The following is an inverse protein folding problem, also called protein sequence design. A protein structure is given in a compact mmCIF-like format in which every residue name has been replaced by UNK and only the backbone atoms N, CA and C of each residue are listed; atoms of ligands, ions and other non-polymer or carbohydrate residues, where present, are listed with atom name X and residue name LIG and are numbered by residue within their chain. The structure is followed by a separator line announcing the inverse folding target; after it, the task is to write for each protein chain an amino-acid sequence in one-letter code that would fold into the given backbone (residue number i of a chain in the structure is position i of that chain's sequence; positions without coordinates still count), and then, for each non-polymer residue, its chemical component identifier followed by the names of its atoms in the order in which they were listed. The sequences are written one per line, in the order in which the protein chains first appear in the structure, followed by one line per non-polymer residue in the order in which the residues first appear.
data_IF_536882502798
#
_entry.id   IF_536882502798
#
_cell.length_a   1.000
_cell.length_b   1.000
_cell.length_c   1.000
_cell.angle_alpha   90.00
_cell.angle_beta   90.00
_cell.angle_gamma   90.00
#
_symmetry.space_group_name_H-M   'P 1'
#
loop_
_entity.id
_entity.type
_entity.pdbx_description
1 polymer ?
#
# COMPACT_ATOMS: atom_id res chain seq x y z
N UNK A 1 10.98 -28.89 0.26
CA UNK A 1 11.74 -29.16 0.24
C UNK A 1 13.29 -28.75 0.33
N UNK A 2 13.41 -27.15 0.00
CA UNK A 2 14.63 -26.74 0.51
C UNK A 2 15.14 -27.16 1.95
N UNK A 3 14.83 -26.54 2.78
CA UNK A 3 15.28 -27.24 4.19
C UNK A 3 15.19 -28.06 4.41
N UNK A 4 14.13 -29.47 3.73
CA UNK A 4 14.84 -31.06 4.06
C UNK A 4 16.02 -31.34 3.38
N UNK A 5 16.44 -30.62 2.32
CA UNK A 5 17.35 -31.02 1.39
C UNK A 5 16.88 -32.11 0.37
N UNK A 6 15.60 -31.93 -0.55
CA UNK A 6 15.21 -33.04 -1.00
C UNK A 6 13.99 -32.59 -1.98
N UNK A 7 13.86 -33.17 -3.25
CA UNK A 7 12.74 -33.10 -4.49
C UNK A 7 11.42 -32.15 -3.58
N UNK A 8 11.27 -31.76 -4.59
CA UNK A 8 10.18 -30.64 -4.69
C UNK A 8 8.84 -31.60 -4.86
N UNK A 9 8.79 -32.70 -5.63
CA UNK A 9 7.65 -33.27 -5.75
C UNK A 9 7.61 -34.30 -4.14
N UNK A 10 8.38 -34.67 -3.59
CA UNK A 10 8.91 -35.32 -2.14
C UNK A 10 8.30 -34.69 -1.01
N UNK A 11 7.91 -33.27 -1.45
CA UNK A 11 6.70 -32.95 0.01
C UNK A 11 5.74 -32.25 -0.20
N UNK A 12 4.25 -32.47 0.47
CA UNK A 12 3.14 -32.06 -0.17
C UNK A 12 2.75 -31.01 1.21
N UNK A 13 2.44 -30.00 0.29
CA UNK A 13 1.95 -28.78 1.69
C UNK A 13 0.45 -28.57 1.61
N UNK A 14 -0.25 -28.86 2.63
CA UNK A 14 -1.77 -28.77 2.26
C UNK A 14 -2.29 -27.43 3.04
N UNK A 15 -2.82 -26.70 1.89
CA UNK A 15 -3.16 -25.29 2.77
C UNK A 15 -4.92 -25.32 2.82
N UNK A 16 -5.36 -25.74 3.78
CA UNK A 16 -6.76 -25.99 3.44
C UNK A 16 -7.43 -24.10 3.06
N UNK A 17 -9.18 -23.81 3.49
CA UNK A 17 -9.43 -22.43 3.10
C UNK A 17 -8.74 -21.28 3.99
N UNK A 18 -8.28 -20.49 2.91
CA UNK A 18 -7.92 -19.18 2.94
C UNK A 18 -8.72 -18.30 3.39
N UNK A 19 -8.92 -17.32 4.18
CA UNK A 19 -10.13 -15.92 4.04
C UNK A 19 -9.58 -14.59 3.31
N UNK A 20 -8.59 -14.81 2.43
CA UNK A 20 -7.58 -14.24 1.82
C UNK A 20 -6.25 -13.89 2.11
N UNK A 21 -5.58 -13.65 1.12
CA UNK A 21 -4.11 -12.89 1.60
C UNK A 21 -3.62 -11.42 1.65
N UNK A 22 -3.89 -10.80 0.91
CA UNK A 22 -3.97 -9.35 1.13
C UNK A 22 -2.84 -9.12 1.35
N UNK A 23 -1.97 -9.62 0.84
CA UNK A 23 -0.10 -8.98 0.81
C UNK A 23 0.80 -10.04 1.99
N UNK A 24 -0.54 -10.93 2.81
CA UNK A 24 0.56 -10.99 4.61
C UNK A 24 0.62 -12.33 4.48
N UNK A 25 0.47 -12.88 3.33
CA UNK A 25 0.62 -14.55 3.12
C UNK A 25 1.57 -14.73 2.02
N UNK A 26 2.10 -13.76 1.46
CA UNK A 26 3.36 -14.68 0.64
C UNK A 26 4.08 -15.22 1.21
N UNK A 27 4.78 -15.01 1.69
CA UNK A 27 6.18 -15.38 2.68
C UNK A 27 5.98 -15.75 4.16
N UNK A 28 5.15 -15.00 5.00
CA UNK A 28 4.90 -15.20 6.12
C UNK A 28 4.56 -17.30 6.98
N UNK A 29 3.84 -17.28 5.68
CA UNK A 29 4.25 -19.04 6.23
C UNK A 29 4.47 -19.39 6.07
N UNK A 30 6.14 -19.35 5.54
CA UNK A 30 7.16 -20.18 5.22
C UNK A 30 7.56 -20.69 6.61
N UNK A 31 7.75 -19.68 7.66
CA UNK A 31 8.21 -20.05 8.90
C UNK A 31 7.35 -21.72 9.16
N UNK A 32 6.28 -21.58 9.37
CA UNK A 32 5.27 -22.62 9.96
C UNK A 32 5.06 -24.01 9.10
N UNK A 33 5.49 -23.76 7.84
CA UNK A 33 5.60 -24.45 6.53
C UNK A 33 6.64 -25.37 7.00
N UNK A 34 7.99 -24.48 7.17
CA UNK A 34 9.28 -25.76 7.44
C UNK A 34 9.37 -26.16 8.50
N UNK A 35 8.92 -25.85 9.61
CA UNK A 35 8.62 -26.39 11.17
C UNK A 35 7.80 -27.32 10.52
N UNK A 36 6.88 -27.68 10.19
CA UNK A 36 5.44 -28.33 10.05
C UNK A 36 6.63 -29.70 9.08
N UNK A 37 7.56 -29.27 8.39
CA UNK A 37 8.24 -30.13 7.03
C UNK A 37 9.03 -31.01 8.02
N UNK A 38 9.86 -29.96 9.15
CA UNK A 38 10.73 -30.72 9.64
C UNK A 38 10.43 -31.91 10.90
N UNK A 39 9.30 -31.20 11.61
CA UNK A 39 8.43 -32.53 12.06
C UNK A 39 8.12 -33.73 11.33
N UNK A 40 7.47 -33.58 10.52
CA UNK A 40 6.98 -34.70 9.65
C UNK A 40 8.32 -35.18 9.26
N UNK A 41 9.12 -34.53 8.76
CA UNK A 41 10.44 -35.78 8.53
C UNK A 41 10.92 -36.66 9.75
N UNK A 42 10.82 -35.69 10.77
CA UNK A 42 11.73 -36.16 12.41
C UNK A 42 10.17 -37.71 12.39
N UNK A 43 9.26 -37.26 12.32
CA UNK A 43 8.63 -38.49 13.15
C UNK A 43 7.89 -39.47 12.03
N UNK A 44 8.05 -39.18 10.75
CA UNK A 44 7.63 -39.78 9.66
C UNK A 44 5.71 -40.01 9.50
N UNK A 45 5.40 -38.63 10.13
CA UNK A 45 4.16 -38.56 10.16
C UNK A 45 3.56 -37.72 9.59
N UNK A 46 2.29 -36.81 9.03
CA UNK A 46 1.70 -36.00 8.86
C UNK A 46 1.45 -34.87 9.66
N UNK A 47 1.94 -33.77 9.83
CA UNK A 47 2.16 -32.34 11.26
C UNK A 47 1.00 -31.20 10.85
N UNK A 48 0.54 -31.06 11.14
CA UNK A 48 -0.48 -29.81 10.75
C UNK A 48 -0.03 -28.82 12.08
N UNK A 49 0.06 -27.51 11.64
CA UNK A 49 0.42 -26.06 12.46
C UNK A 49 -0.83 -25.24 12.58
N UNK A 50 -1.26 -24.70 13.41
CA UNK A 50 -2.60 -23.87 13.30
C UNK A 50 -1.82 -22.78 14.05
N UNK A 51 -0.77 -21.73 14.31
CA UNK A 51 -1.25 -20.78 15.37
C UNK A 51 -2.30 -19.92 15.75
N UNK A 52 -2.20 -19.97 16.95
CA UNK A 52 -3.42 -18.77 17.44
C UNK A 52 -3.31 -17.24 16.66
N UNK A 53 -4.13 -16.32 17.74
CA UNK A 53 -4.09 -15.39 17.04
C UNK A 53 -3.70 -14.35 17.68
N UNK A 54 -2.97 -14.98 19.01
CA UNK A 54 -1.67 -13.90 20.12
C UNK A 54 -0.44 -14.63 19.20
N UNK A 55 -0.20 -15.73 18.86
CA UNK A 55 1.25 -15.98 18.09
C UNK A 55 0.92 -15.50 16.82
N UNK A 56 -0.21 -15.44 15.93
CA UNK A 56 0.39 -14.92 14.95
C UNK A 56 0.62 -13.31 14.98
N UNK A 57 -0.17 -12.84 15.77
CA UNK A 57 0.09 -11.35 16.11
C UNK A 57 1.33 -11.03 16.70
N UNK A 58 2.42 -11.93 16.51
CA UNK A 58 3.48 -11.63 17.50
C UNK A 58 5.00 -12.27 16.31
N UNK A 59 4.54 -13.23 16.01
CA UNK A 59 5.44 -14.33 15.37
C UNK A 59 5.19 -13.72 13.93
N UNK A 60 4.72 -13.02 13.05
CA UNK A 60 3.87 -12.58 11.60
C UNK A 60 4.13 -10.92 11.41
N UNK A 61 4.88 -10.80 10.51
CA UNK A 61 4.69 -9.52 9.92
C UNK A 61 3.88 -8.74 9.91
N UNK A 62 3.51 -7.74 9.59
CA UNK A 62 2.03 -6.29 9.33
C UNK A 62 3.15 -5.06 8.41
N UNK A 63 1.61 -4.77 8.55
CA UNK A 63 2.02 -3.42 7.49
C UNK A 63 3.55 -2.55 7.79
N UNK A 64 4.48 -2.36 7.29
CA UNK A 64 5.38 -1.22 7.51
C UNK A 64 5.09 0.00 7.99
N UNK A 65 5.49 0.16 9.52
CA UNK A 65 5.33 1.68 9.46
C UNK A 65 6.65 2.60 9.38
N UNK A 66 6.23 3.66 9.29
CA UNK A 66 7.23 4.93 8.71
C UNK A 66 7.18 6.10 9.70
N UNK A 67 8.33 6.07 9.85
CA UNK A 67 8.85 8.12 10.15
C UNK A 67 8.97 8.24 9.05
N UNK A 68 8.85 9.61 8.71
CA UNK A 68 9.20 10.12 7.60
C UNK A 68 9.26 11.60 7.85
N UNK A 69 10.18 12.19 7.63
CA UNK A 69 10.89 13.39 8.11
C UNK A 69 10.81 14.56 6.87
N UNK A 70 9.90 15.77 6.86
CA UNK A 70 9.92 15.87 5.13
C UNK A 70 9.70 17.80 4.85
N UNK A 71 10.08 18.28 4.26
CA UNK A 71 9.67 19.83 4.36
C UNK A 71 8.85 20.05 2.99
N UNK A 72 8.09 21.40 2.81
CA UNK A 72 7.22 21.65 2.19
C UNK A 72 7.01 22.97 1.53
N UNK A 73 7.62 23.30 0.32
CA UNK A 73 7.55 24.79 0.17
C UNK A 73 6.27 25.11 -0.66
N UNK A 74 5.49 26.37 -0.58
CA UNK A 74 4.09 26.52 -1.21
C UNK A 74 4.10 27.86 -1.18
N UNK A 75 3.29 28.43 -1.71
CA UNK A 75 2.84 29.86 -2.14
C UNK A 75 1.65 30.18 -1.43
N UNK A 76 1.47 32.01 -1.72
CA UNK A 76 0.07 32.32 -0.80
C UNK A 76 -1.06 31.83 -1.40
N UNK A 77 -1.48 31.24 -2.72
CA UNK A 77 -2.33 30.22 -3.11
C UNK A 77 -2.05 28.67 -2.62
N UNK A 78 -1.50 28.27 -2.09
CA UNK A 78 -1.48 27.18 -1.46
C UNK A 78 -0.99 26.16 -2.48
N UNK A 79 -0.09 26.71 -3.62
CA UNK A 79 0.54 25.35 -4.84
C UNK A 79 1.56 25.14 -4.13
N UNK A 80 1.99 23.82 -4.05
CA UNK A 80 3.40 23.40 -3.74
C UNK A 80 4.67 23.64 -4.84
N UNK A 81 5.72 24.02 -4.10
CA UNK A 81 6.63 24.54 -5.08
C UNK A 81 7.55 23.66 -5.16
N UNK A 82 8.41 23.14 -3.57
CA UNK A 82 8.86 22.05 -4.08
C UNK A 82 8.56 20.84 -2.41
N UNK A 83 9.10 19.60 -2.54
CA UNK A 83 9.04 18.54 -1.09
C UNK A 83 10.83 18.15 -1.30
N UNK A 84 11.22 18.07 -0.07
CA UNK A 84 12.28 17.61 0.13
C UNK A 84 11.81 16.56 1.35
N UNK A 85 12.39 15.13 1.37
CA UNK A 85 12.46 14.19 2.49
C UNK A 85 12.68 13.05 2.58
N UNK A 86 12.81 12.19 3.78
CA UNK A 86 13.01 10.61 4.11
C UNK A 86 12.76 10.18 4.91
N UNK A 87 11.73 8.85 3.95
CA UNK A 87 11.01 7.73 4.65
C UNK A 87 11.73 6.67 5.06
N UNK A 88 11.40 6.72 6.51
CA UNK A 88 12.36 5.40 7.42
C UNK A 88 11.36 4.40 7.38
N UNK A 89 11.44 3.27 7.13
CA UNK A 89 10.70 1.80 7.37
C UNK A 89 10.80 0.97 7.91
N UNK A 90 10.67 0.66 9.22
CA UNK A 90 10.84 -0.34 10.11
C UNK A 90 10.52 -1.78 9.39
N UNK A 91 11.11 -2.00 8.77
CA UNK A 91 11.72 -3.62 8.28
C UNK A 91 11.74 -4.74 8.84
N UNK A 92 12.18 -4.88 10.11
CA UNK A 92 12.17 -6.04 10.69
C UNK A 92 13.69 -6.76 10.56
N UNK A 93 13.72 -7.49 11.46
CA UNK A 93 14.83 -8.07 11.20
C UNK A 93 15.39 -9.37 9.94
N UNK A 94 14.71 -9.08 9.25
CA UNK A 94 14.93 -9.60 7.87
C UNK A 94 14.44 -8.56 6.43
N UNK A 95 15.03 -8.74 5.21
CA UNK A 95 14.08 -7.85 4.54
C UNK A 95 12.66 -8.04 4.09
N UNK A 96 12.39 -9.19 3.59
CA UNK A 96 11.24 -9.98 2.79
C UNK A 96 11.03 -9.15 1.89
N UNK A 97 9.81 -8.75 1.80
CA UNK A 97 9.54 -7.78 0.97
C UNK A 97 9.76 -5.96 1.36
N UNK A 98 10.19 -5.88 1.96
CA UNK A 98 10.37 -4.38 2.19
C UNK A 98 11.25 -3.12 1.39
N UNK A 99 11.95 -3.92 0.70
CA UNK A 99 12.31 -3.26 -0.71
C UNK A 99 11.11 -2.99 -1.49
N UNK A 100 10.21 -3.69 -2.26
CA UNK A 100 9.27 -3.20 -3.11
C UNK A 100 8.38 -2.21 -2.10
N UNK A 101 7.79 -2.15 -0.89
CA UNK A 101 7.12 -1.70 -0.29
C UNK A 101 7.58 -0.41 -0.12
N UNK A 102 9.12 -0.31 0.21
CA UNK A 102 9.40 1.52 0.27
C UNK A 102 9.60 2.38 -1.34
N UNK A 103 9.83 1.51 -2.04
CA UNK A 103 9.94 1.88 -3.23
C UNK A 103 8.52 2.20 -3.68
N UNK A 104 7.54 1.72 -3.34
CA UNK A 104 5.89 2.08 -4.25
C UNK A 104 5.49 2.59 -2.76
N UNK A 105 6.28 3.28 -1.68
CA UNK A 105 5.94 4.00 -0.71
C UNK A 105 6.24 6.05 -1.55
N UNK A 106 7.72 5.63 -1.98
CA UNK A 106 7.90 7.02 -2.64
C UNK A 106 7.58 7.19 -3.98
N UNK A 107 7.22 5.89 -4.62
CA UNK A 107 6.03 6.26 -5.99
C UNK A 107 4.76 6.78 -5.64
N UNK A 108 4.40 6.97 -4.47
CA UNK A 108 2.99 7.33 -4.20
C UNK A 108 3.25 8.58 -3.28
N UNK A 109 4.57 9.17 -3.18
CA UNK A 109 4.78 10.16 -2.33
C UNK A 109 4.31 11.16 -2.96
N UNK A 110 3.78 11.42 -3.97
CA UNK A 110 2.57 12.64 -4.67
C UNK A 110 1.55 12.80 -4.58
N UNK A 111 0.77 11.23 -4.26
CA UNK A 111 -0.51 10.82 -4.25
C UNK A 111 -1.05 11.20 -5.72
N UNK A 112 -2.08 11.95 -5.81
CA UNK A 112 -2.54 12.74 -7.38
C UNK A 112 -2.08 14.22 -6.98
N UNK A 113 -1.06 15.44 -6.26
CA UNK A 113 -1.20 16.34 -6.92
C UNK A 113 0.85 16.56 -7.37
N UNK A 114 0.63 17.41 -8.39
CA UNK A 114 2.04 17.97 -8.74
C UNK A 114 2.99 18.22 -8.10
N UNK A 115 4.04 18.12 -8.03
CA UNK A 115 5.67 18.37 -7.16
C UNK A 115 6.29 18.74 -8.48
N UNK A 116 6.92 20.64 -8.78
CA UNK A 116 7.66 20.82 -9.28
C UNK A 116 8.84 20.11 -8.95
N UNK A 117 9.38 20.76 -8.05
CA UNK A 117 10.09 20.31 -7.42
C UNK A 117 10.23 19.18 -6.59
N UNK A 118 10.95 18.02 -6.61
CA UNK A 118 11.27 17.19 -5.61
C UNK A 118 12.26 16.33 -5.07
N UNK A 119 12.92 16.12 -4.25
CA UNK A 119 13.55 15.33 -3.53
C UNK A 119 12.98 14.37 -2.67
N UNK A 120 12.83 13.16 -2.43
CA UNK A 120 12.54 12.26 -1.72
C UNK A 120 13.35 10.49 -1.44
N UNK A 121 13.66 10.27 -0.29
CA UNK A 121 14.98 8.87 -0.60
C UNK A 121 13.88 7.94 0.45
N UNK A 122 14.08 6.25 0.46
CA UNK A 122 13.63 6.06 1.56
C UNK A 122 14.61 5.10 1.73
N UNK A 123 14.37 4.76 3.41
CA UNK A 123 15.60 4.54 4.21
C UNK A 123 14.85 2.59 4.70
N UNK A 124 14.91 1.69 4.34
CA UNK A 124 14.45 0.52 4.51
C UNK A 124 15.23 -0.34 6.19
N UNK A 125 15.03 0.41 7.06
CA UNK A 125 15.59 -0.09 8.40
C UNK A 125 15.42 -1.23 9.02
N UNK A 126 16.24 -1.96 9.42
CA UNK A 126 16.75 -3.22 9.71
C UNK A 126 16.51 -2.99 11.01
N UNK A 127 15.53 -3.74 12.09
CA UNK A 127 15.18 -3.50 13.53
C UNK A 127 15.24 -4.89 14.17
N UNK A 128 15.36 -4.90 15.32
CA UNK A 128 15.32 -6.03 15.93
C UNK A 128 13.66 -6.54 16.54
N UNK A 129 12.89 -6.60 15.10
CA UNK A 129 11.63 -7.19 15.17
C UNK A 129 11.04 -8.00 14.45
N UNK A 130 9.84 -8.65 14.57
CA UNK A 130 9.46 -9.61 13.24
C UNK A 130 10.06 -8.80 11.50
N UNK A 131 10.25 -9.61 11.08
CA UNK A 131 9.60 -9.07 9.49
C UNK A 131 9.12 -8.28 9.12
N UNK A 132 8.28 -7.32 8.68
CA UNK A 132 7.25 -6.22 8.23
C UNK A 132 7.12 -7.02 6.67
N UNK A 133 6.01 -6.92 6.17
CA UNK A 133 5.56 -7.65 4.86
C UNK A 133 4.68 -7.14 4.15
N UNK A 134 4.50 -7.48 2.85
CA UNK A 134 3.47 -7.01 2.28
C UNK A 134 2.03 -6.86 3.16
N UNK A 135 0.99 -5.99 2.55
CA UNK A 135 -0.46 -5.41 3.20
C UNK A 135 -0.86 -4.51 2.14
N UNK A 136 -2.27 -4.66 2.07
CA UNK A 136 -3.13 -4.21 0.92
C UNK A 136 -2.78 -2.91 0.93
N UNK A 137 -1.92 -2.28 -0.69
CA UNK A 137 -1.85 -0.89 -1.11
C UNK A 137 -0.23 -1.28 -0.97
N UNK A 138 0.69 -2.08 -0.62
CA UNK A 138 1.78 -2.80 -0.48
C UNK A 138 3.08 -0.91 -0.82
N UNK A 139 2.76 -0.11 0.10
CA UNK A 139 3.33 1.13 0.41
C UNK A 139 2.78 2.25 0.01
N UNK A 140 1.79 2.07 -1.17
CA UNK A 140 0.85 3.16 -1.41
C UNK A 140 0.33 3.94 -0.25
N UNK A 141 -0.25 3.49 0.53
CA UNK A 141 -1.07 3.91 1.78
C UNK A 141 0.10 4.61 2.63
N UNK A 142 1.06 4.69 2.73
CA UNK A 142 2.22 5.12 3.42
C UNK A 142 2.82 6.73 2.82
N UNK A 143 3.26 6.62 1.37
CA UNK A 143 3.17 6.95 0.58
C UNK A 143 2.11 8.84 0.56
N UNK A 144 0.95 7.84 0.21
CA UNK A 144 -0.12 8.47 0.06
C UNK A 144 -0.68 9.30 1.51
N UNK A 145 -0.74 9.04 3.04
CA UNK A 145 -1.02 9.51 3.83
C UNK A 145 -0.30 10.46 4.27
N UNK A 146 1.16 10.50 3.64
CA UNK A 146 2.35 12.35 3.78
C UNK A 146 1.96 12.51 3.02
N UNK A 147 1.51 12.62 1.31
CA UNK A 147 1.03 13.69 0.83
C UNK A 147 -0.17 14.47 1.41
N UNK A 148 -1.28 13.64 1.91
CA UNK A 148 -2.20 14.25 2.43
C UNK A 148 -2.09 15.03 3.62
N UNK A 149 -1.05 14.88 4.53
CA UNK A 149 -0.90 15.29 5.63
C UNK A 149 -0.16 16.65 5.26
N UNK A 150 0.69 16.52 4.21
CA UNK A 150 1.56 18.19 3.83
C UNK A 150 0.14 18.88 3.16
N UNK A 151 -0.71 18.31 2.49
CA UNK A 151 -1.65 19.29 2.18
C UNK A 151 -2.60 20.20 3.27
N UNK A 152 -3.08 19.15 4.27
CA UNK A 152 -3.77 19.35 5.63
C UNK A 152 -2.60 20.86 6.12
N UNK A 153 -1.03 20.28 6.37
CA UNK A 153 -0.88 21.56 7.19
C UNK A 153 -0.58 22.64 6.00
N UNK A 154 -0.62 22.99 5.07
CA UNK A 154 -0.51 23.77 4.07
C UNK A 154 -1.73 24.91 4.25
N UNK A 155 -3.00 23.94 4.40
CA UNK A 155 -4.47 24.36 4.44
C UNK A 155 -4.28 25.11 5.75
N UNK A 156 -4.24 24.46 6.94
CA UNK A 156 -3.86 25.12 8.56
C UNK A 156 -2.92 26.41 8.23
N UNK A 157 -1.75 25.99 7.82
CA UNK A 157 -1.12 27.61 7.95
C UNK A 157 -1.29 28.33 6.82
N UNK A 158 -2.23 28.32 5.98
CA UNK A 158 -3.14 29.58 5.44
C UNK A 158 -4.54 30.16 5.84
N UNK A 159 -5.22 29.20 6.85
CA UNK A 159 -6.33 29.18 7.02
C UNK A 159 -7.35 28.88 6.02
N UNK A 160 -7.00 27.84 5.40
CA UNK A 160 -7.83 27.70 3.89
C UNK A 160 -8.69 25.93 4.08
N UNK A 161 -9.57 26.33 3.71
CA UNK A 161 -10.14 24.56 3.38
C UNK A 161 -9.11 23.61 2.64
N UNK A 162 -8.98 22.40 3.73
CA UNK A 162 -7.99 21.23 3.12
C UNK A 162 -8.42 21.28 1.32
N UNK A 163 -9.71 21.17 1.07
CA UNK A 163 -10.17 21.08 -0.49
C UNK A 163 -9.58 21.58 -1.30
N UNK A 164 -9.94 22.82 -1.03
CA UNK A 164 -9.47 24.33 -1.70
C UNK A 164 -7.74 23.78 -2.33
N UNK A 165 -6.61 23.29 -1.05
CA UNK A 165 -5.13 23.23 -1.18
C UNK A 165 -5.07 21.76 -2.40
N UNK A 166 -6.28 20.92 -1.79
CA UNK A 166 -5.95 19.20 -2.87
C UNK A 166 -6.36 20.15 -4.60
N UNK A 167 -7.92 20.39 -4.33
CA UNK A 167 -7.63 20.68 -5.82
C UNK A 167 -6.40 22.18 -6.63
N UNK A 168 -6.05 22.75 -6.31
CA UNK A 168 -5.16 23.55 -6.24
C UNK A 168 -3.47 22.92 -6.63
N UNK A 169 -3.84 21.97 -6.53
CA UNK A 169 -2.42 21.11 -6.62
C UNK A 169 -2.29 19.49 -7.08
N UNK A 170 -3.46 19.58 -7.76
CA UNK A 170 -4.32 18.28 -8.67
C UNK A 170 -3.40 18.31 -10.05
N UNK A 171 -2.49 17.27 -10.50
CA UNK A 171 -2.15 17.01 -11.42
C UNK A 171 -2.91 17.58 -12.98
N UNK A 172 -2.40 18.41 -13.92
CA UNK A 172 -2.84 18.85 -15.36
C UNK A 172 -2.40 18.03 -16.06
N UNK A 173 -3.44 17.57 -17.43
CA UNK A 173 -2.47 16.84 -18.64
C UNK A 173 -1.02 17.42 -19.05
N UNK A 174 -0.08 16.69 -19.20
CA UNK A 174 1.11 17.14 -19.59
C UNK A 174 1.93 17.50 -18.33
N UNK A 175 1.93 17.57 -17.41
CA UNK A 175 2.81 17.26 -16.03
C UNK A 175 3.50 15.98 -16.12
N UNK A 176 4.32 15.77 -15.18
CA UNK A 176 4.93 14.78 -15.04
C UNK A 176 5.04 14.27 -13.93
N UNK A 177 4.98 12.97 -12.99
CA UNK A 177 5.16 12.69 -11.54
C UNK A 177 6.50 12.62 -11.33
N UNK A 178 6.82 12.49 -10.36
CA UNK A 178 8.25 12.47 -9.67
C UNK A 178 8.88 11.48 -10.50
N UNK A 179 8.85 10.44 -10.87
CA UNK A 179 9.26 9.14 -11.70
C UNK A 179 9.29 9.58 -13.12
N UNK A 180 8.77 11.01 -13.78
CA UNK A 180 8.90 11.07 -15.28
C UNK A 180 7.98 10.94 -15.90
N UNK A 181 6.49 9.76 -15.45
CA UNK A 181 5.50 9.57 -16.27
C UNK A 181 4.94 10.43 -16.49
N UNK A 182 4.29 11.16 -18.06
CA UNK A 182 3.34 12.12 -18.44
C UNK A 182 1.73 11.69 -18.05
N UNK A 183 1.04 12.50 -17.24
CA UNK A 183 -0.13 12.41 -16.91
C UNK A 183 -0.90 13.06 -18.63
N UNK A 184 -1.54 11.96 -18.84
CA UNK A 184 -2.65 12.05 -20.06
C UNK A 184 -3.83 12.27 -19.79
N UNK A 185 -4.42 11.24 -19.29
CA UNK A 185 -5.52 11.35 -18.50
C UNK A 185 -6.14 11.96 -17.39
N UNK A 186 -6.26 13.24 -16.94
CA UNK A 186 -6.64 13.31 -15.91
C UNK A 186 -8.17 13.85 -15.85
N UNK A 187 -8.73 13.22 -14.59
CA UNK A 187 -10.20 12.70 -14.48
C UNK A 187 -10.31 13.44 -12.86
N UNK A 188 -9.61 13.37 -12.08
CA UNK A 188 -10.01 13.72 -10.89
C UNK A 188 -10.64 14.78 -10.99
N UNK A 189 -10.67 16.16 -11.57
CA UNK A 189 -11.23 17.77 -11.45
C UNK A 189 -12.79 17.21 -11.52
N UNK A 190 -13.02 15.96 -12.86
CA UNK A 190 -14.69 16.27 -12.77
C UNK A 190 -14.99 14.89 -11.59
N UNK A 191 -14.08 14.20 -11.04
CA UNK A 191 -14.68 13.08 -9.88
C UNK A 191 -15.30 14.13 -9.03
N UNK A 192 -13.68 15.04 -8.79
CA UNK A 192 -14.19 15.69 -7.51
C UNK A 192 -15.56 16.60 -7.98
N UNK A 193 -15.82 17.54 -8.69
CA UNK A 193 -17.33 18.41 -8.91
C UNK A 193 -18.38 16.91 -8.71
N UNK A 194 -18.10 16.10 -9.34
CA UNK A 194 -19.63 15.36 -9.45
C UNK A 194 -19.50 15.05 -7.65
N UNK A 195 -18.44 14.75 -6.70
CA UNK A 195 -18.70 14.20 -5.82
C UNK A 195 -19.07 15.09 -4.90
N UNK A 196 -18.35 16.39 -5.22
CA UNK A 196 -18.94 17.64 -4.10
C UNK A 196 -20.26 18.11 -3.99
N UNK A 197 -21.00 18.21 -4.66
CA UNK A 197 -22.34 17.88 -5.57
C UNK A 197 -23.26 17.12 -4.70
N UNK A 198 -22.61 15.32 -5.33
CA UNK A 198 -23.57 14.26 -4.78
C UNK A 198 -23.63 13.93 -3.76
N UNK A 199 -22.77 14.39 -2.67
CA UNK A 199 -22.27 14.22 -1.13
C UNK A 199 -22.72 15.32 -0.20
N UNK A 200 -23.50 16.45 -1.15
CA UNK A 200 -23.44 17.66 -0.08
C UNK A 200 -22.29 18.01 0.60
N UNK A 201 -21.11 18.07 0.28
CA UNK A 201 -19.94 18.61 0.93
C UNK A 201 -19.80 19.59 1.91
N UNK A 202 -20.22 20.74 1.11
CA UNK A 202 -19.80 21.98 1.58
C UNK A 202 -20.91 22.19 2.94
N UNK A 203 -22.51 21.84 2.61
CA UNK A 203 -23.48 21.84 4.21
C UNK A 203 -22.92 20.88 5.07
N UNK A 204 -22.36 19.81 4.34
CA UNK A 204 -22.07 18.96 5.40
C UNK A 204 -20.89 19.32 6.53
N UNK A 205 -19.94 19.88 5.61
CA UNK A 205 -18.62 20.85 6.38
C UNK A 205 -18.59 21.67 7.50
N UNK A 206 -19.76 22.20 6.53
CA UNK A 206 -20.11 23.69 7.32
C UNK A 206 -21.39 22.89 8.96
N UNK A 207 -21.99 22.21 8.74
CA UNK A 207 -22.25 21.31 9.90
C UNK A 207 -21.80 20.36 10.72
N UNK A 208 -20.45 20.20 10.57
CA UNK A 208 -19.26 19.58 11.00
C UNK A 208 -18.42 21.00 11.97
N UNK A 209 -18.32 21.87 11.21
CA UNK A 209 -18.22 23.37 11.97
C UNK A 209 -19.05 23.55 12.99
N UNK A 210 -20.10 23.71 12.60
CA UNK A 210 -20.72 24.19 13.84
C UNK A 210 -21.25 23.40 15.10
N UNK A 211 -20.93 21.80 14.76
CA UNK A 211 -20.95 20.78 15.76
C UNK A 211 -19.84 21.02 16.79
N UNK A 212 -18.48 21.37 16.03
CA UNK A 212 -17.11 21.14 16.75
C UNK A 212 -17.09 22.56 17.53
N UNK A 213 -17.51 23.48 17.28
CA UNK A 213 -17.86 25.10 17.90
C UNK A 213 -18.61 25.10 19.03
N UNK A 214 -19.50 24.11 18.94
CA UNK A 214 -20.15 23.95 20.30
C UNK A 214 -19.31 23.30 21.70
N UNK A 215 -17.96 22.58 20.99
CA UNK A 215 -17.24 22.58 22.44
C UNK A 215 -17.77 20.90 22.52
N UNK A 216 -17.00 20.15 23.74
CA UNK A 216 -16.99 18.55 23.89
C UNK A 216 -15.99 17.53 23.46
N UNK A 217 -16.11 16.61 24.01
CA UNK A 217 -15.36 15.82 23.92
C UNK A 217 -15.57 14.74 22.31
N UNK A 218 -16.74 14.96 22.11
CA UNK A 218 -16.46 14.14 20.64
C UNK A 218 -16.61 15.10 19.43
N UNK A 219 -15.49 15.19 18.58
CA UNK A 219 -15.54 15.81 17.16
C UNK A 219 -15.57 15.17 16.06
N UNK A 220 -16.20 16.02 14.92
CA UNK A 220 -16.47 15.28 14.17
C UNK A 220 -15.70 15.45 12.82
N UNK A 221 -15.19 15.19 11.77
CA UNK A 221 -14.65 15.61 10.81
C UNK A 221 -14.85 14.81 9.28
N UNK A 222 -15.03 15.95 8.24
CA UNK A 222 -15.20 15.39 6.95
C UNK A 222 -14.29 15.75 6.24
N UNK A 223 -13.13 14.77 5.36
CA UNK A 223 -12.61 15.36 3.78
C UNK A 223 -13.37 14.31 2.68
N UNK A 224 -12.37 15.26 1.76
CA UNK A 224 -12.55 14.62 -0.13
C UNK A 224 -11.14 14.82 -0.01
N UNK A 225 -10.39 13.12 -0.46
CA UNK A 225 -9.33 13.02 -0.97
C UNK A 225 -9.58 12.32 -1.61
N UNK A 226 -8.25 12.45 -2.96
CA UNK A 226 -7.88 11.76 -4.05
C UNK A 226 -7.04 10.68 -3.93
N UNK A 227 -6.92 9.70 -4.54
CA UNK A 227 -5.73 8.71 -4.78
C UNK A 227 -5.78 8.13 -6.09
N UNK A 228 -4.35 8.41 -6.19
CA UNK A 228 -3.73 7.99 -7.34
C UNK A 228 -2.90 6.36 -7.07
N UNK A 229 -2.92 5.24 -7.84
CA UNK A 229 -2.69 4.84 -7.20
C UNK A 229 -1.94 3.49 -8.45
N UNK A 230 -0.67 3.29 -9.00
CA UNK A 230 0.29 2.56 -9.87
C UNK A 230 -0.55 0.83 -8.98
N UNK A 231 -0.56 -0.13 -10.48
CA UNK A 231 -1.28 -1.41 -10.41
C UNK A 231 -0.51 -2.27 -9.95
N UNK A 232 0.81 -2.06 -10.97
CA UNK A 232 1.95 -3.14 -10.90
C UNK A 232 2.68 -3.54 -9.80
N UNK A 233 3.46 -4.65 -10.06
CA UNK A 233 4.55 -4.39 -9.04
C UNK A 233 5.32 -3.71 -9.19
N UNK A 234 6.28 -2.70 -8.31
CA UNK A 234 7.34 -2.22 -8.55
C UNK A 234 8.68 -3.32 -9.00
N UNK A 235 9.02 -4.45 -8.91
CA UNK A 235 10.07 -5.42 -9.48
C UNK A 235 9.31 -5.64 -10.68
N UNK A 236 9.47 -4.71 -12.20
CA UNK A 236 8.45 -5.50 -13.04
C UNK A 236 8.32 -6.56 -13.83
N UNK A 237 9.61 -7.50 -13.82
CA UNK A 237 9.80 -8.76 -13.99
C UNK A 237 8.79 -10.03 -12.85
N UNK A 238 8.45 -9.39 -11.99
CA UNK A 238 7.04 -9.99 -11.46
C UNK A 238 5.80 -9.95 -12.13
N UNK A 239 5.34 -9.26 -13.15
CA UNK A 239 4.20 -8.23 -13.58
C UNK A 239 3.89 -9.94 -14.81
N UNK A 240 3.34 -10.76 -13.69
CA UNK A 240 3.27 -12.02 -14.71
C UNK A 240 2.11 -12.40 -15.02
N UNK A 241 1.67 -13.01 -16.16
CA UNK A 241 0.27 -14.31 -15.89
C UNK A 241 0.26 -15.13 -16.62
N UNK A 242 0.05 -16.48 -16.09
CA UNK A 242 0.07 -18.05 -16.61
C UNK A 242 -0.99 -18.63 -16.87
N UNK A 243 -1.47 -19.11 -18.00
CA UNK A 243 -2.46 -20.38 -17.95
C UNK A 243 -2.31 -21.64 -18.53
N UNK A 244 -2.62 -22.42 -18.53
CA UNK A 244 -2.30 -23.78 -18.62
C UNK A 244 -3.49 -24.28 -19.03
N UNK A 245 -3.16 -24.68 -20.28
CA UNK A 245 -4.53 -25.60 -21.34
C UNK A 245 -4.18 -26.83 -21.61
N UNK A 246 -4.90 -27.85 -20.89
CA UNK A 246 -4.97 -29.40 -21.26
C UNK A 246 -5.98 -29.46 -22.28
N UNK A 247 -5.32 -30.18 -23.31
CA UNK A 247 -6.79 -30.49 -24.64
C UNK A 247 -6.32 -32.05 -24.56
N UNK A 248 -7.76 -32.76 -24.25
CA UNK A 248 -8.15 -34.46 -24.25
C UNK A 248 -8.05 -34.36 -25.71
N UNK A 249 -7.75 -36.50 -25.29
CA UNK A 249 -8.38 -36.81 -26.99
C UNK A 249 -9.66 -36.79 -27.27
N UNK A 250 -10.39 -37.00 -26.47
CA UNK A 250 -11.97 -36.28 -26.70
C UNK A 250 -12.55 -35.20 -27.16
N UNK A 251 -11.58 -34.43 -27.40
CA UNK A 251 -11.90 -32.73 -27.47
C UNK A 251 -12.35 -31.86 -25.99
N UNK A 252 -12.15 -32.08 -25.03
CA UNK A 252 -12.46 -31.95 -24.09
C UNK A 252 -11.44 -30.71 -23.73
N UNK A 253 -11.28 -29.14 -23.48
CA UNK A 253 -10.38 -28.45 -23.13
C UNK A 253 -10.78 -28.23 -21.43
N UNK A 254 -9.24 -28.22 -20.77
CA UNK A 254 -9.48 -27.75 -19.37
C UNK A 254 -8.27 -26.42 -19.42
N UNK A 255 -8.82 -25.46 -18.72
CA UNK A 255 -8.27 -23.87 -18.82
C UNK A 255 -8.16 -23.95 -17.55
N UNK A 256 -6.52 -23.31 -17.00
CA UNK A 256 -6.31 -23.49 -15.57
C UNK A 256 -5.65 -21.55 -15.84
N UNK A 257 -6.19 -21.05 -15.54
CA UNK A 257 -6.03 -19.50 -15.14
C UNK A 257 -5.49 -19.29 -13.63
N UNK A 258 -4.38 -18.36 -14.12
CA UNK A 258 -3.68 -17.63 -12.24
C UNK A 258 -3.79 -16.43 -13.16
N UNK A 259 -4.72 -15.49 -13.06
CA UNK A 259 -4.89 -14.66 -12.71
C UNK A 259 -4.60 -13.82 -11.28
N UNK A 260 -3.55 -13.00 -11.81
CA UNK A 260 -2.86 -12.14 -10.25
C UNK A 260 -4.12 -11.73 -9.74
N UNK A 261 -4.18 -11.41 -8.42
CA UNK A 261 -4.95 -10.79 -7.50
C UNK A 261 -4.25 -9.70 -6.94
N UNK A 262 -4.28 -8.32 -7.57
CA UNK A 262 -3.67 -7.15 -6.90
C UNK A 262 -3.30 -7.23 -6.03
N UNK A 263 -2.44 -7.15 -5.31
CA UNK A 263 -2.30 -7.10 -3.64
C UNK A 263 -2.21 -5.72 -2.99
#
# INVERSE_FOLDING_TARGET
AHVLGCQNNAVVVNVRRMGGGFGGKETQMNLFSCVAAIAAKRWNRAVKIRPDRDDDMTATGKRHDFVVDYEVGFDDDGRILAVQGDWYARCGFSADLSGPVTDRALFHCDNAYYYPDVRVSSHPMKTNTVSNTAFRGFGGPQGVIVAERMIEEIAYALGRDPLEIRKANLYQNGQLTPYHQEVNDQILPRIFEELEASSDYHARRQAVLDWNAKGGVIRKGIALTPVKFGISFTATWYNQAGALVHVYTDGSVQVINRGRQAA
#
